data_IF_912834396099
#
_entry.id   IF_912834396099
#
_cell.length_a   1.000
_cell.length_b   1.000
_cell.length_c   1.000
_cell.angle_alpha   90.00
_cell.angle_beta   90.00
_cell.angle_gamma   90.00
#
_symmetry.space_group_name_H-M   'P 1'
#
loop_
_entity.id
_entity.type
_entity.pdbx_description
1 polymer ?
#
# COMPACT_ATOMS: atom_id res chain seq x y z
N UNK A 1 18.65 1.40 11.94
CA UNK A 1 17.14 0.26 11.89
C UNK A 1 17.06 -1.04 12.95
N UNK A 2 16.61 -0.97 13.45
CA UNK A 2 16.48 -2.15 14.92
C UNK A 2 16.71 -3.40 14.37
N UNK A 3 17.15 -4.23 15.11
CA UNK A 3 17.60 -5.60 14.51
C UNK A 3 16.67 -6.58 14.94
N UNK A 4 16.32 -6.44 16.16
CA UNK A 4 14.72 -7.15 16.81
C UNK A 4 14.29 -5.88 17.25
N UNK A 5 12.53 -6.49 17.74
CA UNK A 5 11.50 -5.63 18.01
C UNK A 5 10.95 -6.28 19.09
N UNK A 6 10.86 -5.63 20.34
CA UNK A 6 10.44 -6.35 21.56
C UNK A 6 9.13 -6.52 21.61
N UNK A 7 8.27 -5.92 20.62
CA UNK A 7 6.61 -6.32 20.40
C UNK A 7 6.36 -5.52 19.25
N UNK A 8 5.11 -5.50 18.89
CA UNK A 8 4.27 -5.04 17.47
C UNK A 8 3.72 -3.59 17.36
N UNK A 9 4.11 -3.32 18.91
CA UNK A 9 4.22 -1.62 19.37
C UNK A 9 5.18 -0.85 19.47
N UNK A 10 6.32 -1.13 19.62
CA UNK A 10 7.84 -0.94 19.35
C UNK A 10 7.90 -0.60 17.86
N UNK A 11 7.60 -1.46 16.88
CA UNK A 11 8.08 -1.92 15.64
C UNK A 11 6.87 -0.75 15.08
N UNK A 12 5.81 -0.53 15.28
CA UNK A 12 4.82 0.77 15.19
C UNK A 12 5.53 1.96 15.27
N UNK A 13 6.05 1.96 17.02
CA UNK A 13 6.66 3.27 17.16
C UNK A 13 8.41 3.81 16.26
N UNK A 14 8.82 2.29 16.44
CA UNK A 14 10.02 2.60 15.59
C UNK A 14 9.56 2.96 13.79
N UNK A 15 8.58 2.60 13.10
CA UNK A 15 8.60 3.15 11.63
C UNK A 15 7.79 4.28 11.95
N UNK A 16 7.50 4.94 13.25
CA UNK A 16 7.34 6.58 12.82
C UNK A 16 8.57 7.27 13.15
N UNK A 17 9.02 7.07 14.32
CA UNK A 17 10.53 7.53 14.62
C UNK A 17 11.43 7.66 13.66
N UNK A 18 11.53 6.28 12.83
CA UNK A 18 12.28 6.52 11.67
C UNK A 18 11.89 7.38 10.43
N UNK A 19 10.50 7.88 10.41
CA UNK A 19 9.86 8.62 9.19
C UNK A 19 10.22 9.92 9.65
N UNK A 20 10.70 10.81 8.54
CA UNK A 20 10.96 12.43 8.65
C UNK A 20 9.51 12.84 9.05
N UNK A 21 8.42 12.52 9.67
CA UNK A 21 7.09 13.04 9.73
C UNK A 21 7.13 12.71 11.48
N UNK A 22 6.00 13.84 11.70
CA UNK A 22 5.54 13.70 12.83
C UNK A 22 4.30 12.85 13.44
N UNK A 23 4.04 12.70 14.95
CA UNK A 23 3.28 11.55 15.32
C UNK A 23 1.59 12.47 14.76
N UNK A 24 1.78 13.59 14.97
CA UNK A 24 0.47 14.29 14.50
C UNK A 24 -0.22 14.35 13.17
N UNK A 25 1.10 14.35 12.33
CA UNK A 25 1.16 13.79 11.08
C UNK A 25 0.59 12.09 10.65
N UNK A 26 1.28 11.64 11.39
CA UNK A 26 0.88 10.22 11.13
C UNK A 26 -0.52 9.82 11.71
N UNK A 27 -1.03 10.45 12.85
CA UNK A 27 -2.04 10.60 13.37
C UNK A 27 -2.93 10.98 12.09
N UNK A 28 -3.03 12.39 12.30
CA UNK A 28 -4.45 12.76 11.10
C UNK A 28 -3.94 12.00 9.72
N UNK A 29 -2.91 11.54 9.17
CA UNK A 29 -3.02 10.32 8.21
C UNK A 29 -3.90 9.46 7.90
N UNK A 30 -3.55 8.39 9.05
CA UNK A 30 -4.52 7.42 9.58
C UNK A 30 -6.01 7.47 9.78
N UNK A 31 -5.76 8.31 10.83
CA UNK A 31 -7.75 8.71 11.31
C UNK A 31 -8.38 10.08 10.40
N UNK A 32 -8.29 10.21 9.53
CA UNK A 32 -8.96 11.48 8.58
C UNK A 32 -10.22 11.98 9.26
N UNK A 33 -11.12 11.66 9.60
CA UNK A 33 -12.46 12.02 10.20
C UNK A 33 -12.32 11.73 11.46
N UNK A 34 -11.04 12.46 12.20
CA UNK A 34 -11.08 12.31 13.33
C UNK A 34 -9.71 13.88 13.74
N UNK A 35 -10.30 14.55 15.02
CA UNK A 35 -9.85 15.86 15.23
C UNK A 35 -8.50 15.58 15.30
N UNK A 36 -7.33 16.74 15.22
CA UNK A 36 -5.65 16.10 14.73
C UNK A 36 -5.45 15.45 16.55
N UNK A 37 -6.06 16.42 17.41
CA UNK A 37 -5.28 16.07 18.71
C UNK A 37 -6.22 14.31 19.38
N UNK A 38 -7.12 13.99 18.77
CA UNK A 38 -8.08 13.32 19.12
C UNK A 38 -7.41 11.75 18.54
N UNK A 39 -6.93 12.36 17.23
CA UNK A 39 -6.43 11.34 16.50
C UNK A 39 -4.62 11.18 17.06
N UNK A 40 -3.94 12.07 17.63
CA UNK A 40 -2.58 12.04 18.22
C UNK A 40 -2.64 11.07 19.55
N UNK A 41 -3.70 11.40 20.26
CA UNK A 41 -3.90 10.51 21.33
C UNK A 41 -4.30 9.06 20.89
N UNK A 42 -5.09 9.08 19.93
CA UNK A 42 -5.56 7.25 19.84
C UNK A 42 -4.82 6.90 19.36
N UNK A 43 -3.88 7.44 18.35
CA UNK A 43 -2.44 6.73 17.63
C UNK A 43 -1.37 5.92 18.71
N UNK A 44 -1.34 7.27 19.61
CA UNK A 44 -0.30 6.97 20.82
C UNK A 44 -1.20 5.89 22.21
N UNK A 45 -2.58 5.35 22.29
CA UNK A 45 -3.14 4.42 22.81
C UNK A 45 -2.96 2.87 21.83
N UNK A 46 -2.66 3.66 20.68
CA UNK A 46 -2.70 2.12 19.85
C UNK A 46 -1.47 1.93 19.95
N UNK A 47 -0.44 2.83 20.05
CA UNK A 47 1.23 1.86 19.97
C UNK A 47 1.48 1.87 21.46
N UNK A 48 1.02 1.54 22.66
CA UNK A 48 0.98 0.94 23.61
C UNK A 48 1.04 0.06 23.87
N UNK A 49 1.77 -1.01 24.47
CA UNK A 49 0.72 -2.54 24.51
C UNK A 49 0.10 -2.20 25.98
N UNK A 50 -0.07 -1.46 26.60
CA UNK A 50 -1.40 -1.44 28.33
C UNK A 50 -2.35 -1.11 27.10
N UNK A 51 -2.38 -0.03 26.23
CA UNK A 51 -4.04 0.56 25.75
C UNK A 51 -4.67 -0.73 25.11
N UNK A 52 -6.07 -0.20 25.37
CA UNK A 52 -6.93 -1.36 24.48
C UNK A 52 -7.44 -1.46 23.74
N UNK A 53 -7.21 -0.03 22.38
CA UNK A 53 -7.48 0.23 21.25
C UNK A 53 -5.59 -0.35 20.45
N UNK A 54 -6.17 -1.18 19.36
CA UNK A 54 -5.20 -1.24 18.25
C UNK A 54 -5.46 -1.12 16.87
N UNK A 55 -4.14 -0.91 16.06
CA UNK A 55 -4.74 -0.80 14.71
C UNK A 55 -5.53 -1.72 14.27
N UNK A 56 -6.12 -1.48 13.32
CA UNK A 56 -6.70 -2.49 12.12
C UNK A 56 -5.21 -3.11 10.96
N UNK A 57 -5.08 -4.43 10.37
CA UNK A 57 -4.28 -4.70 9.90
C UNK A 57 -4.06 -3.25 8.18
N UNK A 58 -5.11 -2.95 7.78
CA UNK A 58 -5.63 -2.14 6.52
C UNK A 58 -4.57 -0.44 7.66
N UNK A 59 -4.82 -0.42 8.38
CA UNK A 59 -4.41 0.80 9.20
C UNK A 59 -2.98 0.80 9.47
N UNK A 60 -2.16 -0.56 9.75
CA UNK A 60 -0.81 -0.59 9.70
C UNK A 60 -0.54 -0.39 8.68
N UNK A 61 -0.71 -0.95 7.33
CA UNK A 61 -0.25 -0.73 6.23
C UNK A 61 -0.23 0.58 5.64
N UNK A 62 -1.26 1.74 5.79
CA UNK A 62 -1.14 2.78 5.79
C UNK A 62 -0.25 3.78 6.30
N UNK A 63 0.06 3.62 7.52
CA UNK A 63 1.02 3.74 8.38
C UNK A 63 2.25 3.68 7.94
N UNK A 64 2.66 2.45 7.47
CA UNK A 64 3.82 2.25 7.18
C UNK A 64 4.20 2.66 5.55
N UNK A 65 2.85 2.62 4.66
CA UNK A 65 3.56 3.29 3.30
C UNK A 65 3.21 4.80 3.60
N UNK A 66 3.04 5.80 4.62
CA UNK A 66 2.66 6.68 4.98
C UNK A 66 4.06 7.13 5.48
N UNK A 67 4.39 6.28 6.59
CA UNK A 67 6.03 6.63 6.90
C UNK A 67 7.29 6.26 6.23
N UNK A 68 6.86 5.61 4.94
CA UNK A 68 8.37 4.83 4.35
C UNK A 68 9.20 4.10 5.05
N UNK A 69 8.84 3.63 6.56
CA UNK A 69 9.37 2.77 7.23
C UNK A 69 8.33 1.32 7.27
N UNK A 70 9.25 0.53 7.22
CA UNK A 70 8.24 -0.88 7.19
C UNK A 70 8.74 -1.85 8.42
N UNK A 71 9.23 -1.24 9.63
CA UNK A 71 9.29 -2.36 10.77
C UNK A 71 8.21 -3.06 11.24
N UNK A 72 6.78 -2.62 11.27
CA UNK A 72 5.75 -3.54 11.44
C UNK A 72 5.70 -5.20 10.80
N UNK A 73 6.51 -4.60 9.02
CA UNK A 73 6.36 -5.96 8.33
C UNK A 73 7.75 -6.28 8.73
N UNK A 74 8.94 -6.19 8.88
CA UNK A 74 9.94 -6.67 9.38
C UNK A 74 9.52 -7.60 10.58
N UNK A 75 8.81 -6.69 11.79
CA UNK A 75 8.73 -7.85 12.96
C UNK A 75 7.75 -9.03 12.34
N UNK A 76 6.88 -9.07 12.07
CA UNK A 76 5.92 -9.70 11.24
C UNK A 76 6.88 -11.19 10.83
N UNK A 77 7.65 -10.66 9.87
CA UNK A 77 8.59 -11.67 9.11
C UNK A 77 9.23 -12.59 10.70
N UNK A 78 10.14 -11.40 11.04
CA UNK A 78 10.66 -12.41 12.40
C UNK A 78 9.81 -13.56 13.19
N UNK A 79 8.16 -12.78 13.29
CA UNK A 79 7.26 -13.74 14.58
C UNK A 79 6.71 -14.62 13.85
N UNK A 80 6.75 -14.65 12.55
CA UNK A 80 6.36 -15.80 11.75
C UNK A 80 7.57 -16.54 10.86
N UNK A 81 8.66 -16.65 11.61
CA UNK A 81 9.88 -17.32 10.63
C UNK A 81 10.06 -17.25 9.50
N UNK A 82 9.52 -15.79 8.76
CA UNK A 82 9.98 -15.65 7.36
C UNK A 82 10.88 -14.83 7.48
N UNK A 83 11.84 -15.03 6.00
CA UNK A 83 12.52 -14.31 5.90
C UNK A 83 12.26 -12.75 5.55
N UNK A 84 12.61 -12.11 5.81
CA UNK A 84 12.93 -10.33 5.66
C UNK A 84 12.59 -9.96 4.05
N UNK A 85 11.32 -9.33 3.30
CA UNK A 85 10.75 -8.58 2.18
C UNK A 85 12.63 -8.10 1.66
N UNK A 86 12.95 -8.20 0.54
CA UNK A 86 13.79 -7.60 -0.29
C UNK A 86 12.53 -6.04 -0.87
N UNK A 87 12.77 -5.00 -1.07
CA UNK A 87 12.56 -4.23 -1.21
C UNK A 87 12.84 -4.28 -3.66
N UNK A 88 11.58 -4.17 -4.02
CA UNK A 88 11.52 -3.88 -5.15
C UNK A 88 12.66 -2.77 -5.99
N UNK A 89 13.25 -3.77 -6.34
CA UNK A 89 14.12 -2.31 -7.11
C UNK A 89 13.33 -1.34 -8.38
N UNK A 90 13.86 -0.50 -8.66
CA UNK A 90 12.88 0.60 -9.32
C UNK A 90 13.14 -0.21 -10.88
N UNK A 91 13.63 -1.30 -11.31
CA UNK A 91 13.73 -1.54 -12.56
C UNK A 91 12.44 -2.83 -12.66
N UNK A 92 12.39 -3.44 -11.41
CA UNK A 92 11.45 -4.03 -11.09
C UNK A 92 9.87 -3.70 -11.45
N UNK A 93 9.80 -2.24 -10.68
CA UNK A 93 9.06 -1.21 -10.76
C UNK A 93 8.40 -1.13 -12.45
N UNK A 94 9.10 -0.62 -13.02
CA UNK A 94 9.80 -0.10 -14.12
C UNK A 94 8.98 -1.44 -15.23
N UNK A 95 9.55 -2.91 -15.15
CA UNK A 95 8.97 -4.32 -15.74
C UNK A 95 7.47 -4.57 -15.57
N UNK A 96 6.77 -4.35 -13.92
CA UNK A 96 5.40 -4.10 -13.39
C UNK A 96 4.81 -3.21 -14.83
N UNK A 97 5.22 -1.69 -14.69
CA UNK A 97 4.64 -0.75 -15.47
C UNK A 97 4.42 -1.21 -17.14
N UNK A 98 5.53 -1.54 -17.65
CA UNK A 98 5.51 -2.18 -19.19
C UNK A 98 4.49 -3.14 -19.43
N UNK A 99 4.45 -3.82 -18.72
CA UNK A 99 3.62 -5.44 -18.32
C UNK A 99 2.18 -5.12 -18.81
N UNK A 100 1.85 -3.96 -17.25
CA UNK A 100 0.26 -3.86 -17.37
C UNK A 100 -0.25 -2.50 -18.74
N UNK A 101 1.32 -1.75 -19.55
CA UNK A 101 1.04 -1.13 -20.38
C UNK A 101 0.71 -1.55 -21.74
N UNK A 102 1.47 -2.72 -21.65
CA UNK A 102 1.36 -4.41 -22.93
C UNK A 102 -0.41 -4.83 -23.05
N UNK A 103 -0.40 -5.29 -21.38
CA UNK A 103 -1.97 -5.72 -21.29
C UNK A 103 -3.24 -4.72 -21.62
N UNK A 104 -3.14 -3.55 -21.50
CA UNK A 104 -4.50 -2.42 -21.85
C UNK A 104 -3.87 -2.29 -23.44
N UNK A 105 -2.53 -2.15 -24.15
CA UNK A 105 -2.76 -2.32 -25.82
C UNK A 105 -3.07 -3.35 -26.18
N UNK A 106 -2.73 -4.59 -25.54
CA UNK A 106 -3.75 -5.77 -26.22
C UNK A 106 -4.86 -6.00 -26.40
N UNK A 107 -5.91 -5.30 -25.22
CA UNK A 107 -7.38 -5.00 -24.97
C UNK A 107 -7.72 -4.17 -25.70
N UNK A 108 -6.88 -3.02 -26.08
CA UNK A 108 -7.53 -2.21 -26.98
C UNK A 108 -7.44 -2.34 -28.19
N UNK A 109 -6.25 -3.27 -28.63
CA UNK A 109 -6.17 -3.62 -30.09
C UNK A 109 -7.26 -4.55 -30.40
N UNK A 110 -7.43 -5.68 -29.28
CA UNK A 110 -8.47 -6.40 -29.60
C UNK A 110 -10.34 -5.58 -30.00
N UNK A 111 -10.48 -5.06 -28.94
CA UNK A 111 -11.76 -4.04 -29.01
C UNK A 111 -11.58 -3.50 -30.53
N UNK A 112 -10.64 -2.79 -30.84
CA UNK A 112 -10.42 -2.31 -32.27
C UNK A 112 -10.71 -3.08 -33.37
N UNK A 113 -10.10 -4.69 -32.94
CA UNK A 113 -10.29 -5.08 -34.65
C UNK A 113 -11.95 -5.27 -34.30
N UNK A 114 -12.37 -5.96 -33.32
CA UNK A 114 -14.06 -6.12 -33.36
C UNK A 114 -14.79 -5.21 -33.83
N UNK A 115 -14.94 -3.80 -33.12
CA UNK A 115 -14.98 -2.85 -33.88
C UNK A 115 -15.04 -2.58 -35.57
N UNK A 116 -13.97 -2.74 -36.17
CA UNK A 116 -13.65 -2.93 -37.33
C UNK A 116 -14.47 -3.99 -38.17
N UNK A 117 -14.65 -5.25 -37.39
CA UNK A 117 -15.29 -6.35 -37.72
C UNK A 117 -16.75 -6.06 -38.13
N UNK A 118 -17.25 -5.46 -36.90
CA UNK A 118 -18.84 -4.35 -36.86
C UNK A 118 -19.20 -3.51 -37.91
N UNK A 119 -18.31 -2.88 -38.46
CA UNK A 119 -18.25 -2.25 -39.32
C UNK A 119 -18.37 -2.54 -40.35
N UNK A 120 -17.62 -3.61 -40.78
CA UNK A 120 -17.58 -4.47 -42.54
C UNK A 120 -18.65 -5.36 -41.97
N UNK A 121 -19.43 -5.99 -41.63
CA UNK A 121 -20.51 -6.04 -41.42
C UNK A 121 -21.57 -5.87 -41.70
N UNK A 122 -21.56 -4.45 -41.09
CA UNK A 122 -22.75 -2.99 -41.53
C UNK A 122 -22.18 -2.88 -42.68
N UNK A 123 -21.30 -2.66 -43.10
CA UNK A 123 -20.94 -2.45 -44.37
C UNK A 123 -21.37 -3.21 -45.77
N UNK A 124 -21.61 -4.38 -45.47
CA UNK A 124 -21.33 -5.35 -46.12
C UNK A 124 -23.29 -5.87 -46.59
N UNK A 125 -23.70 -5.14 -45.00
CA UNK A 125 -25.36 -5.22 -45.19
C UNK A 125 -26.38 -4.40 -45.68
N UNK A 126 -25.74 -2.72 -46.10
CA UNK A 126 -26.13 -1.68 -46.84
C UNK A 126 -26.00 -1.55 -48.31
N UNK A 127 -25.04 -2.47 -48.70
CA UNK A 127 -24.49 -3.06 -50.55
C UNK A 127 -25.87 -4.09 -50.94
N UNK A 128 -26.28 -5.04 -49.64
CA UNK A 128 -27.18 -5.82 -50.10
C UNK A 128 -28.54 -5.69 -50.42
#
# INVERSE_FOLDING_TARGET
MKLFYDDEFDAITQAVNDSSKSWKEVAAHIFPDMKPDSAYAKLKVCASPTGDQRLTFGQVIRLMVFCEAYDPLMHACDETLHARPDRKTPADEEVKLVEVINGAANTLNRAMKTLEQLKARQAVRAVA
#
